data_IF_226046810136
#
_entry.id   IF_226046810136
#
_cell.length_a   1.000
_cell.length_b   1.000
_cell.length_c   1.000
_cell.angle_alpha   90.00
_cell.angle_beta   90.00
_cell.angle_gamma   90.00
#
_symmetry.space_group_name_H-M   'P 1'
#
loop_
_entity.id
_entity.type
_entity.pdbx_description
1 polymer ?
#
# COMPACT_ATOMS: atom_id res chain seq x y z
N UNK A 1 -8.28 -6.26 -32.28
CA UNK A 1 -7.33 -5.64 -31.27
C UNK A 1 -7.85 -6.21 -30.23
N UNK A 2 -6.87 -7.31 -29.50
CA UNK A 2 -6.87 -8.10 -28.35
C UNK A 2 -7.13 -7.43 -27.17
N UNK A 3 -8.21 -7.19 -26.47
CA UNK A 3 -8.59 -7.06 -25.22
C UNK A 3 -8.22 -7.50 -23.97
N UNK A 4 -7.32 -7.29 -23.32
CA UNK A 4 -6.06 -7.84 -21.96
C UNK A 4 -7.54 -8.37 -21.60
N UNK A 5 -7.12 -9.43 -20.82
CA UNK A 5 -8.72 -9.75 -19.90
C UNK A 5 -8.27 -8.77 -18.69
N UNK A 6 -9.01 -8.38 -17.67
CA UNK A 6 -8.73 -7.39 -16.63
C UNK A 6 -8.09 -8.33 -15.36
N UNK A 7 -7.94 -9.45 -15.28
CA UNK A 7 -7.69 -10.56 -14.64
C UNK A 7 -5.82 -10.01 -15.15
N UNK A 8 -5.96 -9.94 -16.63
CA UNK A 8 -3.96 -9.81 -16.81
C UNK A 8 -3.52 -8.73 -16.39
N UNK A 9 -4.23 -7.68 -16.41
CA UNK A 9 -4.23 -6.14 -15.95
C UNK A 9 -3.50 -6.05 -14.42
N UNK A 10 -4.76 -6.83 -13.38
CA UNK A 10 -4.58 -6.40 -12.40
C UNK A 10 -3.54 -7.39 -11.54
N UNK A 11 -2.98 -8.52 -12.04
CA UNK A 11 -2.00 -9.22 -11.89
C UNK A 11 -0.73 -8.26 -11.11
N UNK A 12 -0.06 -7.41 -12.67
CA UNK A 12 0.87 -6.58 -12.10
C UNK A 12 1.01 -5.27 -10.91
N UNK A 13 -0.25 -5.17 -10.86
CA UNK A 13 -0.50 -3.92 -10.19
C UNK A 13 -0.80 -4.58 -8.47
N UNK A 14 -1.20 -5.90 -8.18
CA UNK A 14 -0.96 -6.35 -7.17
C UNK A 14 0.30 -6.91 -6.65
N UNK A 15 1.34 -7.16 -7.39
CA UNK A 15 2.35 -7.50 -7.27
C UNK A 15 2.81 -5.85 -6.94
N UNK A 16 2.97 -4.98 -7.80
CA UNK A 16 3.49 -3.33 -7.07
C UNK A 16 2.92 -3.27 -5.76
N UNK A 17 1.46 -3.24 -5.47
CA UNK A 17 1.12 -3.33 -4.10
C UNK A 17 1.48 -4.36 -2.61
N UNK A 18 1.63 -5.31 -3.16
CA UNK A 18 2.54 -6.09 -2.30
C UNK A 18 3.98 -5.81 -1.70
N UNK A 19 4.51 -5.64 -3.22
CA UNK A 19 6.08 -5.04 -3.14
C UNK A 19 6.47 -3.63 -1.99
N UNK A 20 5.24 -2.85 -2.52
CA UNK A 20 5.18 -1.37 -1.41
C UNK A 20 5.50 -1.52 0.07
N UNK A 21 4.29 -3.02 0.30
CA UNK A 21 3.66 -3.07 2.10
C UNK A 21 4.75 -3.97 2.62
N UNK A 22 5.57 -4.42 1.99
CA UNK A 22 6.61 -5.23 2.37
C UNK A 22 7.93 -4.46 2.11
N UNK A 23 8.14 -3.27 1.70
CA UNK A 23 8.71 -2.40 1.75
C UNK A 23 8.55 -1.20 3.42
N UNK A 24 7.59 -1.01 3.03
CA UNK A 24 6.84 -0.32 4.60
C UNK A 24 7.12 -1.15 5.76
N UNK A 25 6.49 -2.33 5.81
CA UNK A 25 6.92 -2.91 6.80
C UNK A 25 7.99 -3.41 7.41
N UNK A 26 9.09 -3.23 6.24
CA UNK A 26 10.90 -3.68 6.69
C UNK A 26 11.41 -2.19 6.94
N UNK A 27 10.71 -1.07 6.79
CA UNK A 27 11.02 -0.08 7.00
C UNK A 27 10.77 0.66 8.31
N UNK A 28 9.53 0.41 9.00
CA UNK A 28 8.39 0.08 10.82
C UNK A 28 9.53 -1.26 11.57
N UNK A 29 10.08 -2.17 10.91
CA UNK A 29 10.66 -3.06 11.71
C UNK A 29 11.78 -2.81 11.98
N UNK A 30 12.67 -1.97 10.91
CA UNK A 30 14.14 -1.40 11.19
C UNK A 30 14.06 -0.06 12.09
N UNK A 31 13.04 0.66 11.60
CA UNK A 31 12.63 1.86 12.85
C UNK A 31 12.03 1.73 14.21
N UNK A 32 11.80 0.48 14.49
CA UNK A 32 11.31 -0.24 15.73
C UNK A 32 12.52 -0.46 15.96
N UNK A 33 13.52 -1.04 15.66
CA UNK A 33 14.54 -2.11 16.07
C UNK A 33 15.73 -0.66 16.27
N UNK A 34 15.87 0.17 15.62
CA UNK A 34 16.73 1.22 15.97
C UNK A 34 16.32 2.12 17.08
N UNK A 35 14.95 2.10 17.45
CA UNK A 35 14.51 3.11 18.62
C UNK A 35 14.47 1.83 20.13
N UNK A 36 14.18 0.73 19.51
CA UNK A 36 15.14 -0.39 20.91
C UNK A 36 16.42 -0.52 20.78
N UNK A 37 17.21 0.05 20.13
CA UNK A 37 18.45 -0.09 20.54
C UNK A 37 18.90 1.06 20.95
N UNK A 38 18.24 2.33 20.83
CA UNK A 38 18.86 3.52 20.59
C UNK A 38 20.05 4.24 19.77
N UNK A 39 19.93 3.31 18.33
CA UNK A 39 20.59 4.16 17.88
C UNK A 39 20.35 4.94 16.94
N UNK A 40 21.05 6.17 16.93
CA UNK A 40 20.78 7.21 16.14
C UNK A 40 20.99 6.77 14.37
N UNK A 41 19.93 7.72 13.52
CA UNK A 41 18.63 8.15 13.67
C UNK A 41 17.88 7.41 14.16
N UNK A 42 17.17 7.50 15.04
CA UNK A 42 16.21 6.73 15.33
C UNK A 42 15.03 7.43 16.08
N UNK A 43 13.57 7.00 15.52
CA UNK A 43 12.16 7.28 16.10
C UNK A 43 12.39 7.90 18.01
N UNK A 44 11.45 8.89 18.50
CA UNK A 44 11.19 9.12 19.40
C UNK A 44 10.62 7.99 20.35
N UNK A 45 10.75 7.37 21.17
CA UNK A 45 10.66 6.26 22.12
C UNK A 45 9.28 6.24 22.60
N UNK A 46 8.22 7.46 22.29
CA UNK A 46 6.57 7.35 22.36
C UNK A 46 6.04 6.66 21.45
N UNK A 47 7.13 6.40 20.02
CA UNK A 47 6.47 6.32 18.75
C UNK A 47 6.06 4.60 18.37
N UNK A 48 6.25 3.94 19.75
CA UNK A 48 6.53 2.42 19.86
C UNK A 48 4.89 1.55 19.10
N UNK A 49 3.88 2.50 19.98
CA UNK A 49 2.07 1.54 19.90
C UNK A 49 2.09 2.56 18.05
N UNK A 50 2.60 3.57 17.70
CA UNK A 50 1.95 4.09 16.04
C UNK A 50 2.84 3.07 15.06
N UNK A 51 4.02 2.86 15.35
CA UNK A 51 5.23 1.73 14.47
C UNK A 51 4.28 0.24 14.91
N UNK A 52 3.87 0.02 15.93
CA UNK A 52 2.86 -1.22 16.03
C UNK A 52 1.68 -1.30 15.25
N UNK A 53 1.03 -0.19 15.27
CA UNK A 53 -0.43 -0.22 14.45
C UNK A 53 -0.26 -0.16 13.45
N UNK A 54 1.14 0.77 12.30
CA UNK A 54 1.14 0.63 10.93
C UNK A 54 1.91 -0.79 10.44
N UNK A 55 2.39 -1.28 11.22
CA UNK A 55 3.11 -2.58 11.13
C UNK A 55 2.10 -3.53 10.87
N UNK A 56 1.03 -3.73 11.78
CA UNK A 56 -0.22 -4.23 11.78
C UNK A 56 -1.29 -3.96 10.30
N UNK A 57 -1.33 -3.10 10.48
CA UNK A 57 -2.35 -2.20 9.33
C UNK A 57 -1.30 -2.70 7.67
N UNK A 58 -0.67 -2.68 8.03
CA UNK A 58 0.19 -2.74 6.07
C UNK A 58 0.33 -4.88 6.30
N UNK A 59 0.58 -5.38 7.29
CA UNK A 59 0.42 -7.33 7.29
C UNK A 59 -0.82 -7.01 7.06
N UNK A 60 -2.04 -6.70 7.74
CA UNK A 60 -3.19 -7.15 7.46
C UNK A 60 -3.90 -6.49 5.67
N UNK A 61 -3.55 -5.69 5.36
CA UNK A 61 -3.43 -5.49 4.15
C UNK A 61 -3.10 -5.64 2.88
N UNK A 62 -1.44 -6.78 3.53
CA UNK A 62 -0.70 -7.45 2.65
C UNK A 62 -1.59 -9.28 2.20
N UNK A 63 -1.80 -9.33 3.62
CA UNK A 63 -2.71 -10.73 3.71
C UNK A 63 -4.44 -10.59 2.72
N UNK A 64 -4.97 -9.26 3.05
CA UNK A 64 -6.32 -9.25 1.96
C UNK A 64 -5.93 -9.28 0.80
N UNK A 65 -4.79 -8.21 0.45
CA UNK A 65 -4.62 -8.18 -1.14
C UNK A 65 -4.01 -9.68 -1.34
N UNK A 66 -3.23 -10.32 -0.82
CA UNK A 66 -2.95 -11.68 -1.48
C UNK A 66 -4.25 -12.79 -1.47
N UNK A 67 -5.35 -12.47 -0.25
CA UNK A 67 -6.33 -13.57 -0.59
C UNK A 67 -7.36 -13.36 -1.66
N UNK A 68 -6.87 -12.35 -2.85
CA UNK A 68 -7.84 -12.23 -3.60
C UNK A 68 -9.14 -11.44 -3.35
N UNK A 69 -9.90 -11.03 -1.96
CA UNK A 69 -10.97 -9.99 -2.16
C UNK A 69 -10.79 -8.87 -2.35
N UNK A 70 -11.73 -8.22 -3.28
CA UNK A 70 -11.92 -7.31 -3.93
C UNK A 70 -11.75 -6.23 -3.39
N UNK A 71 -12.21 -6.59 -1.85
CA UNK A 71 -12.15 -5.28 -0.96
C UNK A 71 -10.99 -4.51 -0.24
N UNK A 72 -9.69 -5.17 -0.89
CA UNK A 72 -8.37 -4.68 -0.35
C UNK A 72 -8.55 -2.87 -0.69
N UNK A 73 -9.06 -2.80 -2.16
CA UNK A 73 -8.69 -1.25 -2.44
C UNK A 73 -8.57 -0.17 -1.15
N UNK A 74 -9.75 -0.09 -0.64
CA UNK A 74 -9.86 1.00 0.70
C UNK A 74 -8.96 0.94 1.81
N UNK A 75 -8.00 -0.41 1.70
CA UNK A 75 -7.63 -0.83 2.89
C UNK A 75 -5.89 -0.37 2.24
N UNK A 76 -5.40 -0.48 0.97
CA UNK A 76 -4.28 0.06 0.16
C UNK A 76 -3.86 1.43 0.43
N UNK A 77 -5.37 2.45 0.34
CA UNK A 77 -5.22 3.68 0.36
C UNK A 77 -5.16 4.21 2.02
N UNK A 78 -6.07 3.62 3.02
CA UNK A 78 -5.57 3.67 4.27
C UNK A 78 -4.19 3.75 4.82
N UNK A 79 -3.52 2.37 4.58
CA UNK A 79 -2.23 2.22 5.19
C UNK A 79 -1.31 2.88 4.88
N UNK A 80 -1.62 3.24 3.02
CA UNK A 80 -0.88 4.19 2.79
C UNK A 80 -0.83 5.54 3.43
N UNK A 81 -1.99 6.27 3.88
CA UNK A 81 -1.96 7.40 4.22
C UNK A 81 -1.24 7.34 5.81
N UNK A 82 -1.64 5.90 6.20
CA UNK A 82 -1.15 5.56 7.97
C UNK A 82 0.48 6.37 7.60
N UNK A 83 1.03 5.30 7.18
CA UNK A 83 2.45 5.53 7.08
C UNK A 83 3.16 7.28 6.48
N UNK A 84 2.31 8.10 6.13
CA UNK A 84 3.01 9.36 5.91
C UNK A 84 3.39 10.07 7.38
N UNK A 85 3.12 10.35 8.26
CA UNK A 85 3.89 10.66 9.63
C UNK A 85 5.12 10.12 10.01
N UNK A 86 5.13 8.66 8.90
CA UNK A 86 6.66 7.60 9.41
C UNK A 86 7.83 8.11 8.56
N UNK A 87 7.22 8.20 7.55
CA UNK A 87 8.38 8.08 6.12
C UNK A 87 7.99 9.19 5.03
N UNK A 88 6.80 10.29 5.33
CA UNK A 88 6.18 10.93 4.37
C UNK A 88 7.50 11.88 4.04
N UNK A 89 7.23 13.04 2.55
CA UNK A 89 8.07 13.94 2.16
C UNK A 89 7.99 14.94 3.01
N UNK A 90 7.37 15.63 4.00
CA UNK A 90 7.61 16.07 4.93
C UNK A 90 8.75 16.24 5.56
N UNK A 91 9.53 14.67 6.12
CA UNK A 91 10.13 14.94 6.83
C UNK A 91 11.65 15.33 6.71
N UNK A 92 11.82 15.88 5.64
CA UNK A 92 13.21 16.91 4.83
C UNK A 92 12.78 17.99 5.33
N UNK A 93 12.05 17.94 5.94
CA UNK A 93 11.62 20.07 6.54
C UNK A 93 11.34 19.69 7.73
N UNK A 94 11.23 18.53 8.64
CA UNK A 94 10.44 18.97 9.89
C UNK A 94 11.77 18.13 10.88
N UNK A 95 12.62 17.34 10.32
CA UNK A 95 13.42 16.52 11.22
C UNK A 95 15.10 16.88 10.65
N UNK A 96 15.91 17.04 12.24
CA UNK A 96 16.94 18.04 12.13
C UNK A 96 18.22 17.06 11.48
N UNK A 97 17.65 15.52 11.83
CA UNK A 97 18.77 14.62 10.75
C UNK A 97 17.66 14.43 9.53
N UNK A 98 17.19 15.22 8.69
CA UNK A 98 16.79 15.06 7.85
C UNK A 98 17.82 14.19 6.21
N UNK A 99 19.00 14.70 6.36
CA UNK A 99 20.01 13.96 5.55
C UNK A 99 20.12 12.43 5.95
N UNK A 100 20.74 12.10 6.81
CA UNK A 100 21.15 10.84 7.31
C UNK A 100 19.27 10.03 7.15
N UNK A 101 18.34 10.47 7.04
CA UNK A 101 17.22 9.95 7.02
C UNK A 101 16.38 10.35 5.78
N UNK A 102 17.49 10.29 4.87
CA UNK A 102 16.95 10.44 3.31
C UNK A 102 16.20 9.01 2.55
N UNK A 103 17.57 8.46 2.86
CA UNK A 103 17.34 6.61 2.07
C UNK A 103 16.09 6.75 2.65
N UNK A 104 15.71 6.19 4.05
CA UNK A 104 14.27 6.00 4.67
C UNK A 104 13.05 6.86 3.98
N UNK A 105 13.13 8.04 3.85
CA UNK A 105 12.42 8.87 3.79
C UNK A 105 12.06 8.57 1.93
N UNK A 106 12.98 9.04 1.14
CA UNK A 106 13.04 8.69 -0.56
C UNK A 106 12.22 7.00 -0.35
N UNK A 107 12.70 6.15 0.24
CA UNK A 107 11.98 5.04 0.15
C UNK A 107 10.79 4.79 0.66
N UNK A 108 10.59 4.97 1.69
CA UNK A 108 8.88 5.10 2.40
C UNK A 108 8.08 5.99 1.45
N UNK A 109 8.67 7.10 0.90
CA UNK A 109 8.02 7.71 0.26
C UNK A 109 7.54 7.45 -1.35
N UNK A 110 8.31 6.59 -1.83
CA UNK A 110 8.14 6.00 -3.28
C UNK A 110 7.07 5.29 -3.00
N UNK A 111 7.24 3.95 -1.89
CA UNK A 111 6.11 3.36 -1.81
C UNK A 111 4.64 3.65 -0.96
N UNK A 112 5.20 4.62 -0.74
CA UNK A 112 3.41 5.31 -0.60
C UNK A 112 3.00 5.84 -1.52
N UNK A 113 3.41 6.15 -1.86
CA UNK A 113 3.19 7.12 -3.73
C UNK A 113 2.70 5.89 -4.83
N UNK A 114 3.48 4.59 -4.59
CA UNK A 114 3.23 3.08 -5.54
C UNK A 114 1.90 2.89 -5.09
N UNK A 115 1.93 2.56 -3.60
CA UNK A 115 0.32 2.28 -2.96
C UNK A 115 -1.23 2.80 -3.21
N UNK A 116 -1.11 4.42 -3.68
CA UNK A 116 -1.76 5.03 -3.84
C UNK A 116 -2.23 5.06 -5.36
N UNK A 117 -1.24 5.36 -6.10
CA UNK A 117 -1.12 5.28 -7.99
C UNK A 117 -2.15 3.36 -8.30
N UNK A 118 -1.35 2.57 -7.39
CA UNK A 118 -2.18 1.22 -7.03
C UNK A 118 -4.05 1.22 -6.96
N UNK A 119 -3.69 1.64 -6.14
CA UNK A 119 -5.10 1.79 -4.99
C UNK A 119 -5.93 2.59 -5.97
N UNK A 120 -5.54 3.63 -6.63
CA UNK A 120 -6.48 4.47 -7.69
C UNK A 120 -6.77 3.30 -8.90
N UNK A 121 -5.81 3.07 -9.48
CA UNK A 121 -5.87 2.00 -10.52
C UNK A 121 -6.88 0.68 -10.29
N UNK A 122 -6.57 0.34 -9.08
CA UNK A 122 -7.20 -0.98 -9.07
C UNK A 122 -9.00 -1.05 -8.72
N UNK A 123 -9.27 0.70 -8.10
CA UNK A 123 -10.43 1.07 -8.11
C UNK A 123 -10.81 1.25 -9.38
N UNK A 124 -10.34 1.73 -10.16
CA UNK A 124 -10.43 2.15 -11.53
C UNK A 124 -11.52 1.22 -12.56
N UNK A 125 -10.45 0.20 -12.09
CA UNK A 125 -10.68 -1.28 -12.77
C UNK A 125 -12.26 -2.01 -12.01
N UNK A 126 -12.25 -2.14 -10.78
CA UNK A 126 -13.16 -2.40 -10.23
C UNK A 126 -14.68 -1.21 -11.05
N UNK A 127 -14.53 -0.27 -10.77
CA UNK A 127 -15.48 0.46 -11.41
C UNK A 127 -16.33 0.42 -12.90
N UNK A 128 -15.37 0.22 -14.05
CA UNK A 128 -15.58 0.36 -15.38
C UNK A 128 -16.64 -0.63 -15.59
N UNK A 129 -18.14 -0.33 -16.44
CA UNK A 129 -19.14 -0.50 -16.50
C UNK A 129 -19.32 -1.86 -17.44
N UNK A 130 -18.19 -2.07 -18.48
CA UNK A 130 -17.76 -3.24 -18.75
C UNK A 130 -17.78 -4.38 -18.29
N UNK A 131 -16.94 -4.45 -16.88
CA UNK A 131 -16.51 -5.90 -15.77
C UNK A 131 -18.52 -5.94 -15.11
N UNK A 132 -19.20 -5.60 -15.56
CA UNK A 132 -20.84 -5.73 -14.71
C UNK A 132 -21.24 -6.51 -15.86
N UNK A 133 -21.04 -6.28 -16.92
CA UNK A 133 -21.99 -6.84 -18.10
C UNK A 133 -20.81 -8.13 -19.03
N UNK A 134 -21.50 -9.09 -19.05
CA UNK A 134 -22.63 -9.93 -19.58
C UNK A 134 -23.11 -11.31 -18.83
N UNK A 135 -23.92 -10.74 -18.19
CA UNK A 135 -24.70 -12.33 -17.08
C UNK A 135 -26.37 -12.43 -17.46
N UNK A 136 -26.36 -11.34 -18.30
CA UNK A 136 -28.04 -11.26 -18.25
C UNK A 136 -28.81 -11.34 -19.27
N UNK A 137 -28.22 -12.02 -20.31
CA UNK A 137 -28.19 -11.94 -21.90
C UNK A 137 -28.32 -13.90 -22.36
N UNK A 138 -28.84 -14.08 -21.65
CA UNK A 138 -28.95 -15.85 -21.92
C UNK A 138 -30.35 -16.42 -21.12
N UNK A 139 -31.19 -15.91 -20.75
CA UNK A 139 -32.47 -16.40 -20.28
C UNK A 139 -33.32 -16.15 -21.42
N UNK A 140 -33.43 -16.06 -22.53
CA UNK A 140 -34.53 -16.26 -23.44
C UNK A 140 -34.76 -17.53 -24.41
N UNK A 141 -35.00 -18.47 -24.34
CA UNK A 141 -35.68 -19.07 -25.91
C UNK A 141 -37.36 -19.42 -25.57
N UNK A 142 -38.13 -18.16 -25.64
CA UNK A 142 -39.01 -18.89 -26.13
C UNK A 142 -40.03 -19.78 -26.66
N UNK A 143 -41.22 -19.93 -26.16
CA UNK A 143 -42.42 -20.64 -26.64
C UNK A 143 -42.10 -21.73 -25.75
#
# INVERSE_FOLDING_TARGET
>A
MPTLSVRDAAGPLRGAAAAALTILIVLDLGMFASMLAGVEPHPPGARGPYIAATAALATATLWMLMATRGDAVPLLALTALAFIPGVGPHKFFTEAAAPDLAPVIVVGTGAIVTLLVVAARLHRLQRDPATAAPMRAGSDPAR
#
